data_IF_537730511000
#
_entry.id   IF_537730511000
#
_cell.length_a   1.000
_cell.length_b   1.000
_cell.length_c   1.000
_cell.angle_alpha   90.00
_cell.angle_beta   90.00
_cell.angle_gamma   90.00
#
_symmetry.space_group_name_H-M   'P 1'
#
loop_
_entity.id
_entity.type
_entity.pdbx_description
1 polymer ?
#
# COMPACT_ATOMS: atom_id res chain seq x y z
N UNK A 1 11.06 16.37 3.33
CA UNK A 1 11.47 18.00 2.99
C UNK A 1 9.82 18.68 2.95
N UNK A 2 8.97 18.32 2.01
CA UNK A 2 7.69 18.62 2.03
C UNK A 2 6.94 18.57 3.14
N UNK A 3 6.64 17.71 4.03
CA UNK A 3 6.18 17.87 5.31
C UNK A 3 6.33 18.21 6.21
N UNK A 4 7.87 18.90 6.66
CA UNK A 4 8.65 19.60 7.30
C UNK A 4 8.91 20.86 7.51
N UNK A 5 8.86 21.40 5.46
CA UNK A 5 9.06 22.74 5.38
C UNK A 5 7.66 23.26 4.99
N UNK A 6 6.80 22.20 4.31
CA UNK A 6 4.92 23.04 4.27
C UNK A 6 4.09 22.05 4.42
N UNK A 7 3.56 22.04 6.25
CA UNK A 7 3.11 20.82 6.26
C UNK A 7 1.70 21.12 6.38
N UNK A 8 1.22 21.88 6.22
CA UNK A 8 -0.04 22.84 5.34
C UNK A 8 -0.70 21.70 4.11
N UNK A 9 0.56 22.17 3.56
CA UNK A 9 0.20 21.46 1.89
C UNK A 9 0.28 20.09 2.06
N UNK A 10 1.24 19.36 3.22
CA UNK A 10 0.60 18.24 2.86
C UNK A 10 -0.05 17.26 3.53
N UNK A 11 -0.30 18.26 4.68
CA UNK A 11 -1.79 17.83 5.10
C UNK A 11 -3.10 17.73 4.40
N UNK A 12 -3.12 18.87 3.23
CA UNK A 12 -3.88 19.26 2.42
C UNK A 12 -4.33 17.89 1.26
N UNK A 13 -2.75 17.39 1.22
CA UNK A 13 -2.73 16.62 0.03
C UNK A 13 -3.35 14.86 0.73
N UNK A 14 -2.99 14.73 1.46
CA UNK A 14 -3.40 13.49 2.77
C UNK A 14 -4.74 13.79 3.16
N UNK A 15 -5.44 14.81 3.31
CA UNK A 15 -7.36 15.37 3.58
C UNK A 15 -8.13 14.71 2.71
N UNK A 16 -7.43 14.86 0.79
CA UNK A 16 -7.95 14.59 -0.13
C UNK A 16 -8.10 13.24 -0.24
N UNK A 17 -7.07 12.46 0.56
CA UNK A 17 -6.92 11.23 0.23
C UNK A 17 -8.32 10.36 1.19
N UNK A 18 -7.90 11.28 2.84
CA UNK A 18 -9.01 10.57 3.48
C UNK A 18 -10.26 10.60 2.90
N UNK A 19 -10.40 12.06 2.65
CA UNK A 19 -12.37 11.97 1.59
C UNK A 19 -12.28 10.61 0.77
N UNK A 20 -11.38 10.65 0.27
CA UNK A 20 -11.74 9.28 -0.67
C UNK A 20 -11.81 7.68 -0.25
N UNK A 21 -11.98 7.76 1.31
CA UNK A 21 -11.53 6.56 1.96
C UNK A 21 -12.96 5.52 1.81
N UNK A 22 -13.87 6.44 1.73
CA UNK A 22 -15.48 5.47 1.19
C UNK A 22 -14.90 4.80 -0.33
N UNK A 23 -14.44 5.38 -1.08
CA UNK A 23 -14.70 5.00 -2.41
C UNK A 23 -13.13 4.02 -2.36
N UNK A 24 -11.80 4.32 -1.64
CA UNK A 24 -10.80 3.64 -1.52
C UNK A 24 -11.42 1.91 -1.04
N UNK A 25 -12.38 1.70 -0.36
CA UNK A 25 -13.09 0.35 0.42
C UNK A 25 -13.72 -0.15 -0.47
N UNK A 26 -14.87 1.09 -1.64
CA UNK A 26 -15.52 0.50 -2.56
C UNK A 26 -14.28 -0.59 -3.71
N UNK A 27 -13.84 0.45 -3.81
CA UNK A 27 -12.59 -0.17 -5.33
C UNK A 27 -11.90 -1.54 -4.54
N UNK A 28 -11.79 -1.51 -3.40
CA UNK A 28 -11.14 -3.15 -2.75
C UNK A 28 -12.38 -3.90 -2.75
N UNK A 29 -13.14 -4.10 -2.48
CA UNK A 29 -14.48 -4.73 -2.68
C UNK A 29 -14.84 -5.23 -4.30
N UNK A 30 -14.57 -4.05 -5.03
CA UNK A 30 -14.95 -4.55 -6.59
C UNK A 30 -13.74 -5.23 -7.20
N UNK A 31 -12.67 -5.56 -6.53
CA UNK A 31 -11.48 -6.37 -7.05
C UNK A 31 -11.37 -7.23 -6.16
N UNK A 32 -12.44 -7.82 -5.38
CA UNK A 32 -12.59 -9.12 -4.43
C UNK A 32 -11.38 -8.69 -3.56
N UNK A 33 -11.14 -7.82 -2.54
CA UNK A 33 -10.20 -7.55 -1.73
C UNK A 33 -10.92 -7.15 -0.73
N UNK A 34 -10.26 -7.21 0.64
CA UNK A 34 -10.51 -6.67 2.06
C UNK A 34 -10.10 -5.16 1.97
N UNK A 35 -10.21 -4.58 2.89
CA UNK A 35 -9.65 -3.48 3.41
C UNK A 35 -9.88 -1.92 2.37
N UNK A 36 -9.15 -1.76 1.78
CA UNK A 36 -8.60 -0.29 1.18
C UNK A 36 -7.97 -0.32 -0.11
N UNK A 37 -8.33 -0.31 -1.13
CA UNK A 37 -7.34 -0.17 -1.95
C UNK A 37 -7.57 1.70 -2.97
N UNK A 38 -6.58 2.50 -2.45
CA UNK A 38 -6.96 3.53 -3.46
C UNK A 38 -6.66 3.57 -4.66
N UNK A 39 -7.53 3.84 -5.51
CA UNK A 39 -7.44 4.41 -7.00
C UNK A 39 -6.04 4.97 -7.82
N UNK A 40 -5.68 3.89 -8.32
CA UNK A 40 -4.54 4.74 -9.39
C UNK A 40 -4.99 6.63 -9.75
N UNK A 41 -5.60 6.47 -10.63
CA UNK A 41 -6.48 8.19 -10.97
C UNK A 41 -7.52 8.40 -10.47
N UNK A 42 -7.61 8.97 -9.16
CA UNK A 42 -8.36 9.20 -8.35
C UNK A 42 -9.44 10.20 -8.98
N UNK A 43 -10.85 10.51 -9.14
CA UNK A 43 -12.14 11.35 -9.47
C UNK A 43 -11.93 12.32 -8.79
N UNK A 44 -11.29 13.50 -9.09
CA UNK A 44 -11.53 14.66 -7.84
C UNK A 44 -12.72 14.08 -6.99
N UNK A 45 -13.71 14.43 -7.45
CA UNK A 45 -15.29 14.87 -6.53
C UNK A 45 -15.42 13.08 -5.85
N UNK A 46 -15.52 11.98 -6.45
CA UNK A 46 -15.72 11.14 -6.45
C UNK A 46 -14.85 10.03 -5.28
N UNK A 47 -13.74 10.19 -5.75
CA UNK A 47 -12.65 9.41 -4.95
C UNK A 47 -12.55 8.17 -5.88
N UNK A 48 -13.15 7.83 -6.91
CA UNK A 48 -13.29 6.16 -7.31
C UNK A 48 -12.20 6.22 -8.50
N UNK A 49 -11.66 5.02 -8.91
CA UNK A 49 -10.95 4.92 -9.73
C UNK A 49 -11.54 5.22 -11.58
N UNK A 50 -10.56 5.96 -11.74
CA UNK A 50 -10.56 6.85 -13.51
C UNK A 50 -10.56 6.34 -14.38
N UNK A 51 -9.10 5.16 -14.10
CA UNK A 51 -8.58 4.72 -15.06
C UNK A 51 -9.38 4.03 -15.92
N UNK A 52 -8.45 3.77 -17.04
CA UNK A 52 -9.88 2.89 -18.11
C UNK A 52 -9.73 1.30 -17.16
N UNK A 53 -11.11 0.41 -17.78
CA UNK A 53 -11.50 -0.17 -16.82
C UNK A 53 -9.88 -1.90 -16.93
N UNK A 54 -10.69 -2.91 -17.16
CA UNK A 54 -9.83 -4.01 -17.20
C UNK A 54 -8.74 -4.36 -18.54
N UNK A 55 -7.34 -4.05 -18.12
CA UNK A 55 -6.09 -3.95 -19.33
C UNK A 55 -5.27 -2.84 -19.06
N UNK A 56 -5.65 -1.67 -18.30
CA UNK A 56 -5.26 -0.46 -17.97
C UNK A 56 -4.23 -0.83 -16.92
N UNK A 57 -3.21 0.01 -17.12
CA UNK A 57 -2.11 0.38 -15.62
C UNK A 57 -2.70 -0.34 -14.44
N UNK A 58 -3.61 0.91 -14.41
CA UNK A 58 -4.45 0.80 -12.81
C UNK A 58 -5.11 -0.74 -12.44
N UNK A 59 -5.30 -1.37 -13.10
CA UNK A 59 -5.64 -2.72 -12.75
C UNK A 59 -4.01 -3.74 -11.73
N UNK A 60 -3.27 -3.32 -12.00
CA UNK A 60 -1.98 -3.88 -11.59
C UNK A 60 -1.03 -2.93 -10.77
N UNK A 61 -1.88 -2.00 -10.33
CA UNK A 61 -0.75 -0.65 -10.12
C UNK A 61 -1.01 -0.94 -8.16
N UNK A 62 -0.28 -1.70 -7.74
CA UNK A 62 -1.01 -1.94 -6.27
C UNK A 62 0.09 -1.24 -5.18
N UNK A 63 1.30 -0.42 -6.05
CA UNK A 63 2.34 0.21 -4.88
C UNK A 63 1.56 1.87 -4.83
N UNK A 64 0.41 2.26 -5.67
CA UNK A 64 -0.36 3.46 -5.71
C UNK A 64 -1.17 3.42 -3.82
N UNK A 65 -1.55 2.70 -3.64
CA UNK A 65 -2.07 2.33 -2.20
C UNK A 65 -1.42 2.24 -1.26
N UNK A 66 0.18 1.58 -1.55
CA UNK A 66 0.79 1.61 0.08
C UNK A 66 2.08 2.61 -0.04
N UNK A 67 2.20 3.61 -1.01
CA UNK A 67 2.37 5.37 -1.15
C UNK A 67 1.30 5.76 -0.04
N UNK A 68 0.58 6.01 -0.47
CA UNK A 68 -0.98 6.71 0.29
C UNK A 68 -0.54 6.42 2.27
N UNK A 69 -1.27 5.02 2.46
CA UNK A 69 -0.53 4.23 3.61
C UNK A 69 0.59 4.80 4.17
N UNK A 70 1.80 5.21 3.34
CA UNK A 70 3.45 5.27 3.99
C UNK A 70 3.16 6.53 3.39
N UNK A 71 2.87 7.41 2.80
CA UNK A 71 2.43 8.89 2.91
C UNK A 71 1.81 9.63 4.25
N UNK A 72 0.31 8.86 4.76
CA UNK A 72 -0.01 9.23 6.11
C UNK A 72 0.95 8.99 7.50
N UNK A 73 1.52 7.61 7.51
CA UNK A 73 2.42 7.67 8.83
C UNK A 73 3.77 8.43 8.94
N UNK A 74 4.16 8.94 7.46
CA UNK A 74 5.94 9.56 7.59
C UNK A 74 4.67 11.04 7.90
N UNK A 75 3.61 11.45 7.83
CA UNK A 75 3.25 12.77 7.79
C UNK A 75 2.94 12.71 9.78
N UNK A 76 2.66 11.66 10.02
CA UNK A 76 2.28 11.61 11.44
C UNK A 76 3.83 11.09 12.28
N UNK A 77 4.95 10.75 11.57
CA UNK A 77 6.01 10.76 12.00
C UNK A 77 6.64 12.38 12.65
N UNK A 78 6.61 12.90 11.19
CA UNK A 78 7.50 14.03 11.15
C UNK A 78 6.94 15.40 12.09
N UNK A 79 5.33 15.43 12.08
CA UNK A 79 4.76 16.57 13.11
C UNK A 79 4.69 16.13 14.45
N UNK A 80 4.69 14.85 14.59
CA UNK A 80 4.43 14.65 15.86
C UNK A 80 2.87 14.02 16.85
N UNK A 81 2.38 14.41 15.64
CA UNK A 81 0.42 14.71 15.78
C UNK A 81 0.15 13.32 16.32
N UNK A 82 0.31 12.92 17.39
CA UNK A 82 -0.82 11.72 18.11
C UNK A 82 -2.19 12.01 17.82
N UNK A 83 -2.82 12.61 17.46
CA UNK A 83 -4.38 12.96 17.16
C UNK A 83 -4.29 12.45 15.65
N UNK A 84 -3.47 12.99 14.61
CA UNK A 84 -3.30 12.92 13.62
C UNK A 84 -3.52 11.01 12.97
N UNK A 85 -2.25 10.97 13.72
CA UNK A 85 -2.12 9.46 13.97
C UNK A 85 -3.20 8.16 13.96
N UNK A 86 -3.81 8.70 15.13
CA UNK A 86 -5.02 8.12 15.51
C UNK A 86 -6.35 8.24 14.97
N UNK A 87 -6.62 9.76 14.42
CA UNK A 87 -7.97 10.10 13.55
C UNK A 87 -7.88 9.73 12.40
N UNK A 88 -6.97 10.02 11.58
CA UNK A 88 -7.02 10.37 10.24
C UNK A 88 -6.31 9.03 9.91
N UNK A 89 -4.95 8.73 10.49
CA UNK A 89 -3.33 8.18 9.60
C UNK A 89 -4.09 6.13 10.09
N UNK A 90 -4.46 6.05 11.23
CA UNK A 90 -4.97 4.57 11.56
C UNK A 90 -6.24 4.50 10.54
N UNK A 91 -7.02 4.63 10.16
CA UNK A 91 -8.35 4.12 9.45
C UNK A 91 -7.45 4.01 8.06
N UNK A 92 -6.33 4.65 7.54
CA UNK A 92 -6.03 4.16 6.30
C UNK A 92 -5.01 3.19 6.83
N UNK A 93 -4.34 3.09 7.19
CA UNK A 93 -3.14 2.17 7.64
C UNK A 93 -3.69 0.60 8.12
N UNK A 94 -4.70 0.59 8.80
CA UNK A 94 -5.39 -0.59 9.40
C UNK A 94 -6.01 -1.27 7.36
N UNK A 95 -6.66 0.12 7.06
CA UNK A 95 -7.47 -0.86 5.49
C UNK A 95 -6.29 -0.81 4.80
N UNK A 96 -5.52 -0.63 4.69
CA UNK A 96 -4.52 -0.82 3.40
C UNK A 96 -3.32 -1.77 3.95
N UNK A 97 -3.06 -2.25 5.58
CA UNK A 97 -2.83 -3.42 5.39
C UNK A 97 -3.54 -4.80 5.45
N UNK A 98 -4.65 -4.51 5.93
CA UNK A 98 -6.08 -5.70 5.70
C UNK A 98 -5.99 -5.70 4.16
N UNK A 99 -5.92 -4.68 3.10
CA UNK A 99 -6.08 -4.94 2.01
C UNK A 99 -4.45 -5.87 1.33
N UNK A 100 -3.52 -5.71 1.67
CA UNK A 100 -1.86 -6.38 1.67
C UNK A 100 -2.25 -7.65 2.00
N UNK A 101 -2.94 -8.20 3.18
CA UNK A 101 -3.12 -9.69 3.39
C UNK A 101 -3.95 -10.17 2.16
N UNK A 102 -4.98 -9.66 1.71
CA UNK A 102 -5.91 -9.92 1.52
C UNK A 102 -5.32 -10.37 -0.48
N UNK A 103 -4.54 -9.40 -0.70
CA UNK A 103 -3.96 -9.21 -2.21
C UNK A 103 -3.06 -10.62 -2.56
N UNK A 104 -2.24 -10.42 -1.51
CA UNK A 104 -1.29 -11.71 -1.60
C UNK A 104 -1.65 -12.62 -1.76
N UNK A 105 -0.92 -13.40 -2.03
CA UNK A 105 -1.38 -15.27 -2.69
C UNK A 105 0.28 -15.77 -1.65
N UNK A 106 -0.55 -17.03 -0.74
CA UNK A 106 0.51 -17.86 -0.35
C UNK A 106 0.62 -19.39 -0.73
N UNK A 107 1.89 -19.20 -1.00
CA UNK A 107 2.84 -20.39 -1.75
C UNK A 107 3.39 -20.88 -0.76
N UNK A 108 4.40 -21.88 -1.38
CA UNK A 108 5.79 -22.62 -1.03
C UNK A 108 6.48 -22.05 -0.32
N UNK A 109 6.58 -20.36 -1.50
CA UNK A 109 7.48 -19.24 -1.49
C UNK A 109 7.38 -18.29 -0.20
N UNK A 110 6.20 -18.43 0.49
CA UNK A 110 6.12 -17.39 1.35
C UNK A 110 4.40 -16.31 0.63
N UNK A 111 4.34 -15.17 1.04
CA UNK A 111 3.63 -14.45 0.36
C UNK A 111 4.06 -13.51 -0.57
N UNK A 112 3.40 -14.32 -2.00
CA UNK A 112 3.55 -13.63 -3.29
C UNK A 112 2.86 -12.86 -3.76
N UNK A 113 3.10 -11.64 -4.28
CA UNK A 113 2.41 -10.80 -5.23
C UNK A 113 2.36 -10.96 -6.87
N UNK A 114 1.33 -11.67 -6.99
CA UNK A 114 0.91 -11.99 -8.28
C UNK A 114 0.40 -10.98 -9.42
N UNK A 115 0.56 -11.35 -10.61
CA UNK A 115 0.65 -9.72 -11.57
C UNK A 115 0.34 -8.69 -11.03
N UNK A 116 1.67 -8.12 -10.35
CA UNK A 116 1.77 -6.92 -10.30
C UNK A 116 2.59 -5.99 -11.22
N UNK A 117 2.20 -4.34 -11.50
CA UNK A 117 3.34 -3.34 -12.11
C UNK A 117 4.05 -2.41 -11.19
N UNK A 118 5.17 -2.50 -11.01
CA UNK A 118 5.62 -1.47 -10.14
C UNK A 118 5.97 -0.10 -10.84
N UNK A 119 7.08 0.54 -10.45
CA UNK A 119 7.04 2.25 -11.36
C UNK A 119 7.52 1.84 -12.96
N UNK A 120 8.12 0.35 -13.00
CA UNK A 120 8.75 0.23 -14.61
C UNK A 120 7.47 0.32 -15.31
N UNK A 121 6.03 -0.05 -15.33
CA UNK A 121 4.91 0.11 -16.15
C UNK A 121 4.90 -1.09 -17.24
N UNK A 122 5.43 -1.97 -17.01
CA UNK A 122 5.65 -2.95 -18.31
C UNK A 122 4.23 -3.47 -18.64
N UNK A 123 4.07 -3.69 -20.36
CA UNK A 123 3.03 -4.03 -20.57
C UNK A 123 2.46 -5.79 -19.97
N UNK A 124 2.77 -6.49 -19.57
CA UNK A 124 2.43 -7.95 -19.06
C UNK A 124 2.71 -8.01 -17.82
N UNK A 125 2.53 -7.52 -16.53
CA UNK A 125 2.45 -7.04 -15.47
C UNK A 125 3.52 -8.60 -14.80
N UNK A 126 4.64 -8.73 -14.26
CA UNK A 126 5.44 -9.56 -13.71
C UNK A 126 4.58 -10.08 -12.28
N UNK A 127 4.85 -11.43 -12.12
CA UNK A 127 4.67 -11.61 -11.06
C UNK A 127 6.29 -11.21 -9.77
N UNK A 128 5.99 -10.92 -8.50
CA UNK A 128 6.64 -10.66 -7.31
C UNK A 128 7.59 -9.38 -7.84
N UNK A 129 6.69 -7.95 -7.80
CA UNK A 129 7.31 -6.87 -8.34
C UNK A 129 8.12 -6.50 -6.87
N UNK A 130 9.29 -6.36 -6.91
CA UNK A 130 10.24 -5.99 -5.75
C UNK A 130 9.23 -5.04 -5.07
N UNK A 131 9.26 -3.61 -5.53
CA UNK A 131 9.31 -2.62 -5.01
C UNK A 131 8.08 -2.26 -4.24
N UNK A 132 6.82 -2.96 -4.91
CA UNK A 132 5.64 -3.06 -4.30
C UNK A 132 5.30 -3.99 -2.80
N UNK A 133 6.45 -5.30 -3.11
CA UNK A 133 6.65 -6.13 -1.98
C UNK A 133 7.02 -5.37 -0.80
N UNK A 134 8.68 -4.77 -1.09
CA UNK A 134 9.39 -3.93 -0.38
C UNK A 134 8.55 -2.88 0.63
N UNK A 135 7.61 -2.08 -0.06
CA UNK A 135 6.62 -1.18 0.59
C UNK A 135 5.27 -1.96 1.40
N UNK A 136 5.07 -2.88 1.15
CA UNK A 136 3.69 -4.05 1.73
C UNK A 136 4.41 -4.41 2.94
N UNK A 137 5.75 -4.59 2.94
CA UNK A 137 6.46 -4.96 4.12
C UNK A 137 6.46 -3.52 4.74
N UNK A 138 6.80 -2.26 4.56
CA UNK A 138 7.21 -1.27 5.49
C UNK A 138 5.72 -0.82 5.94
N UNK A 139 4.60 -0.54 5.23
CA UNK A 139 3.29 -0.70 5.13
C UNK A 139 2.78 -1.43 6.72
N UNK A 140 2.83 -3.01 6.79
CA UNK A 140 2.67 -3.51 7.47
C UNK A 140 3.48 -3.23 8.87
N UNK A 141 4.39 -3.37 8.99
CA UNK A 141 5.15 -2.43 10.20
C UNK A 141 4.64 -1.05 10.97
N UNK A 142 4.45 -0.33 10.20
CA UNK A 142 3.98 0.75 10.10
C UNK A 142 2.67 1.02 10.85
N UNK A 143 1.55 0.07 10.31
CA UNK A 143 0.31 -0.26 10.61
C UNK A 143 0.52 -0.92 11.97
N UNK A 144 1.58 -1.59 12.45
CA UNK A 144 1.59 -2.20 13.41
C UNK A 144 2.22 -1.73 14.58
N UNK A 145 3.04 -1.11 14.25
CA UNK A 145 3.81 0.18 15.22
C UNK A 145 2.78 1.60 15.34
N UNK A 146 1.33 1.84 14.81
CA UNK A 146 0.46 2.70 14.57
C UNK A 146 -0.48 1.79 15.91
N UNK A 147 -0.81 0.78 15.53
CA UNK A 147 -1.74 -0.02 16.05
C UNK A 147 -1.40 0.21 17.85
N UNK A 148 -0.02 0.24 17.97
CA UNK A 148 0.37 -0.05 19.27
C UNK A 148 0.26 1.05 20.35
N UNK A 149 0.49 2.20 19.18
CA UNK A 149 0.85 3.53 19.57
C UNK A 149 -0.10 4.54 19.98
N UNK A 150 -1.34 3.53 19.06
CA UNK A 150 -2.89 3.96 19.83
C UNK A 150 -3.41 3.27 20.65
N UNK A 151 -3.08 2.36 21.37
CA UNK A 151 -3.39 1.19 22.12
C UNK A 151 -4.17 0.46 22.08
N UNK A 152 -4.03 0.07 20.48
CA UNK A 152 -5.46 -0.93 19.39
C UNK A 152 -3.92 -2.24 19.36
N UNK A 153 -4.67 -3.11 19.15
CA UNK A 153 -4.14 -4.70 19.33
C UNK A 153 -3.78 -5.07 17.72
N UNK A 154 -2.72 -4.96 17.53
CA UNK A 154 -2.18 -5.47 15.66
C UNK A 154 -3.12 -6.65 15.61
N UNK A 155 -3.32 -6.77 13.74
CA UNK A 155 -4.05 -8.20 13.70
C UNK A 155 -2.61 -9.40 13.85
N UNK A 156 -3.01 -10.47 14.27
CA UNK A 156 -1.65 -11.07 13.77
C UNK A 156 -1.21 -11.78 12.73
N UNK A 157 -2.16 -11.89 11.26
CA UNK A 157 -2.18 -11.72 10.22
C UNK A 157 -1.27 -11.02 9.46
N UNK A 158 -0.87 -9.57 9.50
CA UNK A 158 -0.25 -8.28 9.75
C UNK A 158 1.28 -8.95 9.83
N UNK A 159 1.46 -9.17 10.59
CA UNK A 159 2.80 -10.02 11.36
C UNK A 159 3.06 -11.31 10.34
N UNK A 160 2.28 -11.98 10.64
CA UNK A 160 2.36 -13.52 9.61
C UNK A 160 2.55 -13.32 8.40
N UNK A 161 2.13 -12.48 7.70
CA UNK A 161 2.19 -11.80 6.15
C UNK A 161 3.71 -10.99 5.87
N UNK A 162 3.88 -9.86 6.91
CA UNK A 162 5.22 -9.29 7.32
C UNK A 162 6.43 -10.41 6.97
N UNK A 163 6.55 -10.86 7.75
CA UNK A 163 7.52 -11.39 8.63
C UNK A 163 7.51 -12.78 7.01
N UNK A 164 7.01 -13.38 6.63
CA UNK A 164 6.97 -14.11 5.09
C UNK A 164 6.82 -14.12 3.80
N UNK A 165 6.96 -12.62 3.32
CA UNK A 165 6.94 -12.09 2.65
C UNK A 165 7.98 -13.05 1.67
N UNK A 166 7.79 -12.97 0.32
CA UNK A 166 8.78 -13.13 -0.68
C UNK A 166 9.38 -12.38 -1.68
N UNK A 167 10.42 -12.65 -1.64
CA UNK A 167 11.65 -11.52 -2.48
C UNK A 167 12.06 -12.40 -3.50
N UNK A 168 11.97 -11.83 -4.64
CA UNK A 168 13.08 -12.10 -5.81
C UNK A 168 14.59 -12.05 -5.70
N UNK A 169 15.49 -12.64 -4.64
CA UNK A 169 16.50 -12.23 -4.79
C UNK A 169 17.37 -13.75 -5.64
N UNK A 170 18.01 -12.87 -6.50
CA UNK A 170 18.89 -13.65 -7.11
C UNK A 170 20.52 -14.44 -6.61
N UNK A 171 21.13 -15.45 -7.20
CA UNK A 171 21.82 -16.17 -6.81
C UNK A 171 23.15 -15.27 -6.46
N UNK A 172 23.21 -14.16 -6.86
CA UNK A 172 24.60 -13.41 -6.74
C UNK A 172 23.96 -12.12 -5.64
N UNK A 173 22.87 -12.66 -4.74
CA UNK A 173 22.00 -12.25 -3.47
C UNK A 173 21.61 -11.02 -3.78
N UNK A 174 21.27 -10.26 -5.28
CA UNK A 174 20.66 -9.23 -5.47
C UNK A 174 19.31 -9.21 -5.84
N UNK A 175 18.74 -7.87 -5.10
CA UNK A 175 16.85 -8.67 -5.45
C UNK A 175 16.79 -8.20 -6.15
N UNK A 176 16.25 -8.60 -7.22
CA UNK A 176 15.74 -8.53 -8.89
C UNK A 176 14.19 -7.83 -8.52
N UNK A 177 14.43 -6.93 -9.88
CA UNK A 177 13.10 -6.40 -9.57
C UNK A 177 11.50 -6.94 -9.86
N UNK A 178 11.25 -8.07 -9.93
CA UNK A 178 10.61 -9.49 -10.35
C UNK A 178 11.08 -10.70 -10.59
N UNK A 179 10.43 -11.32 -10.44
CA UNK A 179 10.71 -13.07 -11.01
C UNK A 179 11.61 -13.35 -12.29
N UNK A 180 10.65 -12.32 -13.46
CA UNK A 180 10.74 -12.85 -14.60
C UNK A 180 12.50 -11.44 -15.06
N UNK A 181 12.88 -11.06 -14.18
CA UNK A 181 14.17 -10.10 -14.78
C UNK A 181 15.11 -10.63 -15.17
N UNK A 182 15.84 -10.41 -15.87
CA UNK A 182 16.95 -11.11 -16.80
C UNK A 182 17.98 -10.04 -16.78
N UNK A 183 19.19 -9.81 -16.73
CA UNK A 183 20.53 -8.83 -17.01
C UNK A 183 20.94 -9.91 -18.25
#
# INVERSE_FOLDING_TARGET
>A
PVMLSQPDAARALLDFRSRGLRAAKSNARLSGRQGVQFPWEAAPLTGQEAAPGAGSAAAHEDHGSLHVARAFALFADATGDEAFLRDDAWPVLEGVADWIVSRLTRTARGYELIRATGPAEVPDPPDNDAFSLMLSHDVLCRAVAAAEATGRTPRASWAEVRDNLYLPVRSDKVIAAHDAFRI
#
